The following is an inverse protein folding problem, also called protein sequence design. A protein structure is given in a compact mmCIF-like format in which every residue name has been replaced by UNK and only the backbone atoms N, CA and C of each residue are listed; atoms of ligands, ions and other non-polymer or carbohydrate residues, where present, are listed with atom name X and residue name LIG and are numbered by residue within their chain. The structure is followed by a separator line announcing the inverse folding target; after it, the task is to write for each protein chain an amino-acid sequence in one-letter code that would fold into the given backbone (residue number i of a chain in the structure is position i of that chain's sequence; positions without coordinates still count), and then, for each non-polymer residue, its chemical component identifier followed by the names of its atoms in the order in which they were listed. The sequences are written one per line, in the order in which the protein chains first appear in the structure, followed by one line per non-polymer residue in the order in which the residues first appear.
data_IF_327135769331
#
_entry.id   IF_327135769331
#
_cell.length_a   1.000
_cell.length_b   1.000
_cell.length_c   1.000
_cell.angle_alpha   90.00
_cell.angle_beta   90.00
_cell.angle_gamma   90.00
#
_symmetry.space_group_name_H-M   'P 1'
#
loop_
_entity.id
_entity.type
_entity.pdbx_description
1 polymer ?
#
# COMPACT_ATOMS: atom_id res chain seq x y z
N UNK A 1 9.53 28.61 4.43
CA UNK A 1 8.94 27.33 4.54
C UNK A 1 7.65 27.46 4.11
N UNK A 2 7.82 26.32 3.54
CA UNK A 2 6.42 25.79 2.52
C UNK A 2 5.90 24.71 3.98
N UNK A 3 4.21 25.37 3.88
CA UNK A 3 3.49 25.03 5.00
C UNK A 3 2.68 23.38 4.56
N UNK A 4 2.63 22.92 4.99
CA UNK A 4 1.63 21.63 5.01
C UNK A 4 0.53 21.77 4.59
N UNK A 5 -0.16 21.29 3.29
CA UNK A 5 -1.09 21.35 2.59
C UNK A 5 -2.52 20.46 3.86
N UNK A 6 -3.55 20.59 4.00
CA UNK A 6 -4.75 19.93 4.81
C UNK A 6 -4.88 18.78 3.87
N UNK A 7 -4.68 17.51 4.86
CA UNK A 7 -5.25 16.25 5.03
C UNK A 7 -6.55 16.31 4.48
N UNK A 8 -7.43 15.35 4.01
CA UNK A 8 -8.24 14.56 3.60
C UNK A 8 -9.62 14.99 4.71
N UNK A 9 -9.81 14.79 6.02
CA UNK A 9 -10.21 15.26 6.80
C UNK A 9 -10.91 16.61 7.31
N UNK A 10 -9.52 17.19 6.99
CA UNK A 10 -9.67 19.12 7.09
C UNK A 10 -10.42 19.48 5.73
N UNK A 11 -9.61 18.79 4.71
CA UNK A 11 -10.53 19.47 3.45
C UNK A 11 -12.03 19.35 3.11
N UNK A 12 -12.50 18.23 3.74
CA UNK A 12 -14.00 18.23 3.90
C UNK A 12 -14.57 18.78 4.72
N UNK A 13 -13.76 19.25 5.81
CA UNK A 13 -14.40 20.21 6.79
C UNK A 13 -14.16 21.65 6.55
N UNK A 14 -13.27 21.96 5.26
CA UNK A 14 -13.81 23.08 4.79
C UNK A 14 -14.95 23.23 3.84
N UNK A 15 -14.79 22.21 2.98
CA UNK A 15 -15.82 22.02 2.26
C UNK A 15 -17.38 22.52 3.00
N UNK A 16 -17.74 21.27 4.25
CA UNK A 16 -18.75 21.29 4.60
C UNK A 16 -18.92 22.76 5.55
N UNK A 17 -18.41 23.50 5.97
CA UNK A 17 -18.56 24.71 6.68
C UNK A 17 -18.57 26.01 5.13
N UNK A 18 -18.06 25.50 4.18
CA UNK A 18 -18.62 26.32 3.06
C UNK A 18 -17.30 27.12 2.84
N UNK A 19 -15.88 27.19 3.31
CA UNK A 19 -14.76 27.81 3.38
C UNK A 19 -13.83 27.58 2.41
N UNK A 20 -14.21 26.23 1.52
CA UNK A 20 -13.85 25.85 0.66
C UNK A 20 -15.20 25.53 -0.23
N UNK A 21 -15.06 25.36 -2.04
CA UNK A 21 -16.15 24.52 -2.93
C UNK A 21 -15.07 23.40 -3.41
N UNK A 22 -16.27 22.33 -3.69
CA UNK A 22 -15.48 21.10 -4.19
C UNK A 22 -14.48 21.41 -5.77
N UNK A 23 -14.89 22.08 -6.75
CA UNK A 23 -14.33 22.71 -7.61
C UNK A 23 -13.12 23.84 -7.44
N UNK A 24 -13.10 24.26 -6.42
CA UNK A 24 -11.68 25.25 -5.86
C UNK A 24 -10.75 24.03 -5.62
N UNK A 25 -11.08 22.69 -4.78
CA UNK A 25 -10.06 21.92 -4.11
C UNK A 25 -9.69 21.10 -5.25
N UNK A 26 -10.73 20.79 -6.23
CA UNK A 26 -10.43 19.85 -7.52
C UNK A 26 -9.43 20.47 -8.83
N UNK A 27 -9.81 21.67 -8.79
CA UNK A 27 -8.57 22.65 -9.73
C UNK A 27 -7.33 22.41 -8.80
N UNK A 28 -6.95 23.57 -7.51
CA UNK A 28 -5.99 23.07 -6.81
C UNK A 28 -5.32 22.01 -6.74
N UNK A 29 -5.91 20.79 -6.59
CA UNK A 29 -5.36 19.65 -6.90
C UNK A 29 -4.90 19.22 -8.28
N UNK A 30 -5.68 19.61 -9.52
CA UNK A 30 -5.23 19.62 -10.74
C UNK A 30 -3.97 20.07 -10.91
N UNK A 31 -4.00 21.55 -10.96
CA UNK A 31 -3.28 22.27 -11.03
C UNK A 31 -1.59 21.46 -10.55
N UNK A 32 -1.72 21.56 -9.51
CA UNK A 32 -0.37 20.79 -8.64
C UNK A 32 0.05 19.55 -9.37
N UNK A 33 -1.18 18.49 -9.67
CA UNK A 33 -1.09 17.26 -10.51
C UNK A 33 0.02 17.99 -11.69
N UNK A 34 -0.19 18.95 -12.92
CA UNK A 34 0.00 19.56 -13.88
C UNK A 34 1.38 19.97 -13.71
N UNK A 35 1.80 20.99 -12.24
CA UNK A 35 3.10 21.09 -12.29
C UNK A 35 4.09 20.35 -11.91
N UNK A 36 3.79 19.52 -10.75
CA UNK A 36 4.69 18.53 -10.32
C UNK A 36 4.87 17.10 -11.03
N UNK A 37 4.04 16.82 -11.64
CA UNK A 37 3.71 15.30 -12.29
C UNK A 37 4.76 14.85 -13.56
N UNK A 38 4.93 16.36 -14.11
CA UNK A 38 6.28 16.08 -15.04
C UNK A 38 7.83 15.67 -14.67
N UNK A 39 7.70 15.80 -13.26
CA UNK A 39 9.25 15.38 -12.24
C UNK A 39 9.16 14.22 -11.61
N UNK A 40 8.08 13.56 -11.79
CA UNK A 40 7.60 12.52 -11.14
C UNK A 40 6.92 11.44 -11.61
N UNK A 41 6.05 11.44 -12.16
CA UNK A 41 5.74 10.65 -13.14
C UNK A 41 4.77 9.23 -12.24
N UNK A 42 3.57 10.30 -11.61
CA UNK A 42 3.08 9.46 -10.40
C UNK A 42 1.66 9.10 -11.28
N UNK A 43 1.44 10.22 -12.22
CA UNK A 43 -0.37 10.28 -12.61
C UNK A 43 0.03 9.65 -14.36
N UNK A 44 -0.74 8.18 -14.73
CA UNK A 44 -0.32 7.59 -15.46
C UNK A 44 -2.11 7.94 -16.44
N UNK A 45 -3.02 7.68 -16.37
CA UNK A 45 -4.12 8.14 -16.53
C UNK A 45 -4.61 9.42 -15.95
N UNK A 46 -5.08 10.42 -16.79
CA UNK A 46 -5.82 11.55 -16.31
C UNK A 46 -7.22 11.58 -16.82
N UNK A 47 -7.93 12.07 -15.80
CA UNK A 47 -9.68 12.25 -15.79
C UNK A 47 -10.14 13.34 -15.40
N UNK A 48 -9.15 14.71 -15.78
CA UNK A 48 -9.39 16.09 -15.20
C UNK A 48 -10.44 16.76 -15.64
N UNK A 49 -11.11 16.55 -16.63
CA UNK A 49 -12.35 17.32 -17.09
C UNK A 49 -13.59 16.45 -16.76
N UNK A 50 -13.46 15.12 -16.53
CA UNK A 50 -14.09 14.00 -15.76
C UNK A 50 -14.90 14.94 -14.26
N UNK A 51 -13.53 14.64 -13.15
CA UNK A 51 -13.32 15.16 -12.65
C UNK A 51 -14.02 17.05 -12.17
N UNK A 52 -13.60 18.01 -12.99
CA UNK A 52 -13.59 19.07 -12.76
C UNK A 52 -15.96 19.07 -13.24
N UNK A 53 -16.25 18.40 -14.01
CA UNK A 53 -17.69 18.22 -14.30
C UNK A 53 -18.40 17.32 -12.79
N UNK A 54 -17.57 16.78 -12.61
CA UNK A 54 -18.18 15.65 -10.83
C UNK A 54 -18.66 17.01 -9.91
N UNK A 55 -17.14 17.57 -9.91
CA UNK A 55 -16.92 18.37 -8.42
C UNK A 55 -18.12 19.72 -8.75
N UNK A 56 -18.30 19.89 -9.86
CA UNK A 56 -19.63 21.46 -10.30
C UNK A 56 -21.13 20.77 -10.54
N UNK A 57 -21.13 19.09 -9.94
CA UNK A 57 -22.47 18.56 -10.10
C UNK A 57 -22.78 18.58 -8.40
N UNK A 58 -24.00 17.51 -8.42
CA UNK A 58 -24.05 16.88 -7.07
C UNK A 58 -23.83 15.67 -6.54
N UNK A 59 -22.72 15.93 -5.76
CA UNK A 59 -21.94 14.68 -5.58
C UNK A 59 -22.41 13.86 -4.12
N UNK A 60 -21.90 12.41 -3.87
CA UNK A 60 -23.27 11.84 -2.60
C UNK A 60 -22.59 12.66 -1.08
N UNK A 61 -23.59 12.44 -0.50
CA UNK A 61 -23.57 13.46 1.03
C UNK A 61 -22.44 12.13 2.35
N UNK A 62 -21.11 12.38 1.69
CA UNK A 62 -20.08 11.18 2.28
C UNK A 62 -19.26 11.46 2.89
N UNK A 63 -18.35 11.12 3.82
CA UNK A 63 -17.27 11.97 4.79
C UNK A 63 -16.46 12.72 3.92
N UNK A 64 -16.29 12.57 2.58
CA UNK A 64 -15.17 12.88 1.70
C UNK A 64 -16.22 13.78 0.76
N UNK A 65 -17.05 14.50 0.67
CA UNK A 65 -17.44 15.18 -0.06
C UNK A 65 -16.60 16.19 -0.86
N UNK A 66 -16.08 15.97 -2.45
CA UNK A 66 -15.86 16.94 -3.19
C UNK A 66 -13.84 16.93 -2.68
N UNK A 67 -13.56 15.66 -1.97
CA UNK A 67 -11.95 15.95 -1.74
C UNK A 67 -11.43 15.60 -3.26
N UNK A 68 -10.56 15.55 -3.60
CA UNK A 68 -9.57 14.89 -4.69
C UNK A 68 -8.98 13.67 -4.39
N UNK A 69 -9.12 12.81 -5.13
CA UNK A 69 -8.20 11.15 -4.75
C UNK A 69 -7.99 10.94 -6.15
N UNK A 70 -6.59 9.87 -5.87
CA UNK A 70 -6.32 8.89 -7.07
C UNK A 70 -6.63 7.90 -6.79
N UNK A 71 -6.75 6.85 -8.00
CA UNK A 71 -6.71 5.16 -7.62
C UNK A 71 -5.81 5.01 -8.50
N UNK A 72 -4.79 3.91 -7.73
CA UNK A 72 -3.66 2.71 -8.21
C UNK A 72 -4.53 2.10 -9.76
N UNK A 73 -3.37 2.17 -10.79
CA UNK A 73 -3.52 1.50 -11.93
C UNK A 73 -3.59 -0.41 -12.13
N UNK A 74 -3.85 -0.67 -10.71
CA UNK A 74 -4.28 -2.00 -10.40
C UNK A 74 -5.30 -2.24 -9.05
N UNK A 75 -6.04 -2.75 -9.31
CA UNK A 75 -7.39 -3.17 -8.30
C UNK A 75 -8.20 -2.05 -8.69
N UNK A 76 -9.49 -1.82 -7.86
CA UNK A 76 -10.12 -1.16 -7.97
C UNK A 76 -10.71 -0.28 -9.17
N UNK A 77 -11.26 -0.88 -10.06
CA UNK A 77 -11.96 -1.01 -11.48
C UNK A 77 -12.95 -0.02 -11.04
N UNK A 78 -12.68 0.61 -12.18
CA UNK A 78 -13.41 2.32 -12.61
C UNK A 78 -14.83 2.17 -13.47
N UNK A 79 -15.28 1.33 -13.65
CA UNK A 79 -16.69 1.05 -15.35
C UNK A 79 -15.59 2.37 -16.04
N UNK A 80 -15.50 2.04 -17.48
CA UNK A 80 -15.05 2.69 -18.53
C UNK A 80 -13.53 4.04 -18.48
N UNK A 81 -13.21 2.97 -17.57
CA UNK A 81 -11.78 4.26 -17.57
C UNK A 81 -10.79 2.87 -17.69
N UNK A 82 -9.45 3.58 -17.97
CA UNK A 82 -8.29 2.56 -18.16
C UNK A 82 -7.83 2.10 -17.49
N UNK A 83 -7.73 0.48 -17.72
CA UNK A 83 -7.39 -0.23 -16.40
C UNK A 83 -5.90 -1.30 -17.18
N UNK A 84 -4.62 -0.79 -16.82
CA UNK A 84 -3.92 -1.25 -17.88
C UNK A 84 -2.33 -1.84 -16.77
N UNK A 85 -2.61 -1.75 -15.73
CA UNK A 85 -1.72 -2.98 -14.31
C UNK A 85 -0.72 -2.23 -15.02
N UNK A 86 -0.23 -1.01 -15.24
CA UNK A 86 1.33 -0.93 -15.19
C UNK A 86 2.01 -1.94 -16.84
N UNK A 87 0.85 -2.51 -17.50
CA UNK A 87 1.45 -3.19 -18.85
C UNK A 87 1.08 -2.57 -20.05
N UNK A 88 2.19 -2.80 -20.93
CA UNK A 88 1.85 -2.09 -21.99
C UNK A 88 1.01 -2.30 -22.73
N UNK A 89 0.77 -3.88 -23.15
CA UNK A 89 0.10 -4.98 -23.79
C UNK A 89 -1.62 -4.11 -23.72
N UNK A 90 -2.11 -4.35 -22.34
CA UNK A 90 -3.03 -3.49 -21.90
C UNK A 90 -3.57 -2.03 -22.26
N UNK A 91 -2.06 -1.67 -21.75
CA UNK A 91 -2.43 0.27 -22.28
C UNK A 91 -2.67 0.14 -24.03
N UNK A 92 -1.83 -0.59 -24.48
CA UNK A 92 -1.69 -0.30 -26.20
C UNK A 92 -2.99 -0.69 -26.50
N UNK A 93 -3.98 -1.81 -25.52
CA UNK A 93 -4.97 -2.34 -27.04
C UNK A 93 -6.16 -1.45 -26.23
N UNK A 94 -6.11 -0.90 -25.17
CA UNK A 94 -6.97 0.43 -24.53
C UNK A 94 -7.71 -0.14 -23.75
N UNK A 95 -7.20 -1.28 -22.91
CA UNK A 95 -7.86 -2.35 -21.67
C UNK A 95 -8.96 -1.12 -20.71
N UNK A 96 -10.26 -1.17 -20.23
CA UNK A 96 -11.02 -0.32 -19.62
C UNK A 96 -11.66 -1.29 -18.93
N UNK A 97 -12.10 -1.06 -17.50
CA UNK A 97 -12.60 -1.36 -16.66
C UNK A 97 -14.39 -2.22 -16.98
N UNK A 98 -14.80 -3.04 -17.30
CA UNK A 98 -16.29 -2.82 -17.65
C UNK A 98 -17.55 -2.68 -16.49
N UNK A 99 -16.73 -2.50 -15.11
CA UNK A 99 -17.81 -2.08 -14.15
C UNK A 99 -17.01 -2.00 -12.85
N UNK A 100 -17.51 -0.88 -12.24
CA UNK A 100 -16.61 -0.38 -10.74
C UNK A 100 -16.61 -1.58 -9.94
N UNK A 101 -15.78 -1.61 -8.96
CA UNK A 101 -15.36 -2.56 -8.05
C UNK A 101 -16.38 -2.13 -6.74
N UNK A 102 -16.31 -3.14 -5.71
CA UNK A 102 -16.99 -2.87 -4.45
C UNK A 102 -16.42 -1.71 -3.79
N UNK A 103 -15.63 -1.84 -3.88
CA UNK A 103 -13.87 -0.88 -3.45
C UNK A 103 -14.22 0.53 -3.94
N UNK A 104 -14.15 0.73 -5.47
CA UNK A 104 -14.47 1.92 -6.05
C UNK A 104 -15.99 2.42 -5.41
N UNK A 105 -17.21 2.19 -5.56
CA UNK A 105 -18.32 2.83 -5.25
C UNK A 105 -18.21 2.74 -3.95
N UNK A 106 -17.54 1.97 -3.18
CA UNK A 106 -17.78 2.83 -1.68
C UNK A 106 -17.00 4.20 -1.32
N UNK A 107 -15.66 4.27 -2.48
CA UNK A 107 -14.84 5.73 -2.38
C UNK A 107 -15.78 6.62 -3.06
N UNK A 108 -16.30 6.70 -4.21
CA UNK A 108 -17.15 7.38 -5.24
C UNK A 108 -18.57 7.79 -3.89
N UNK A 109 -19.13 6.70 -2.82
CA UNK A 109 -20.06 7.47 -2.31
C UNK A 109 -20.08 7.71 -0.84
N UNK A 110 -18.23 7.66 -0.69
CA UNK A 110 -17.82 8.22 0.72
C UNK A 110 -17.85 10.11 0.01
N UNK A 111 -17.56 10.26 -1.31
CA UNK A 111 -18.31 11.86 -1.95
C UNK A 111 -16.90 12.00 -2.74
N UNK A 112 -15.70 11.29 -2.64
CA UNK A 112 -14.66 11.66 -3.62
C UNK A 112 -14.36 12.23 -4.78
N UNK A 113 -13.59 13.11 -5.39
CA UNK A 113 -13.50 13.40 -6.65
C UNK A 113 -12.11 12.48 -7.38
N UNK A 114 -12.55 11.46 -8.12
CA UNK A 114 -11.21 10.83 -8.79
C UNK A 114 -10.32 11.51 -10.28
N UNK A 115 -9.16 11.78 -9.76
CA UNK A 115 -8.49 12.60 -10.76
C UNK A 115 -7.85 11.60 -12.05
N UNK A 116 -8.02 10.43 -11.04
CA UNK A 116 -6.73 9.69 -12.55
C UNK A 116 -6.06 8.49 -11.59
N UNK A 117 -5.37 7.99 -12.53
CA UNK A 117 -4.79 6.73 -12.19
C UNK A 117 -3.29 6.67 -11.59
N UNK A 118 -2.79 6.31 -11.04
CA UNK A 118 -1.12 6.03 -10.48
C UNK A 118 -0.38 5.20 -11.21
N UNK A 119 0.55 5.66 -11.27
CA UNK A 119 1.75 4.23 -11.63
C UNK A 119 1.59 3.44 -10.78
N UNK A 120 1.93 2.15 -11.08
CA UNK A 120 2.63 0.58 -10.92
C UNK A 120 3.84 -0.28 -11.38
N UNK A 121 4.17 -0.98 -10.79
CA UNK A 121 4.98 -1.69 -11.88
C UNK A 121 3.80 -2.92 -12.31
N UNK A 122 4.45 -3.34 -13.50
CA UNK A 122 3.67 -4.19 -14.14
C UNK A 122 3.25 -5.22 -13.13
N UNK A 123 1.84 -5.39 -13.30
CA UNK A 123 1.10 -6.89 -12.92
C UNK A 123 1.72 -6.51 -10.93
N UNK A 124 1.64 -5.53 -10.52
CA UNK A 124 2.26 -5.59 -9.00
C UNK A 124 3.42 -6.21 -8.05
N UNK A 125 4.22 -6.41 -9.90
CA UNK A 125 5.14 -7.59 -9.80
C UNK A 125 6.46 -7.35 -8.71
N UNK A 126 6.77 -6.03 -8.55
CA UNK A 126 7.77 -5.70 -7.41
C UNK A 126 7.30 -4.63 -6.71
N UNK A 127 8.44 -4.76 -5.92
CA UNK A 127 8.41 -3.11 -4.86
C UNK A 127 9.46 -2.11 -4.76
N UNK A 128 9.14 -1.59 -6.14
CA UNK A 128 9.32 -0.66 -6.93
C UNK A 128 8.63 -0.43 -7.92
N UNK A 129 8.48 0.97 -8.19
CA UNK A 129 7.67 1.56 -9.66
C UNK A 129 8.75 2.16 -10.63
N UNK A 130 8.58 1.49 -11.62
CA UNK A 130 9.29 1.51 -12.56
C UNK A 130 9.41 0.21 -13.92
N UNK A 131 7.83 0.68 -14.16
CA UNK A 131 7.28 -0.05 -15.45
C UNK A 131 7.79 0.40 -16.87
N UNK A 132 8.03 -0.42 -17.87
CA UNK A 132 8.34 0.07 -18.92
C UNK A 132 7.61 0.70 -19.60
N UNK A 133 6.16 0.17 -19.22
CA UNK A 133 4.62 1.04 -19.89
C UNK A 133 4.73 2.30 -19.52
N UNK A 134 5.09 2.67 -18.73
CA UNK A 134 5.15 4.36 -18.28
C UNK A 134 6.56 5.23 -17.58
N UNK A 135 7.38 4.17 -17.71
CA UNK A 135 8.87 4.60 -16.69
C UNK A 135 8.61 5.17 -15.86
N UNK A 136 9.79 5.33 -14.35
CA UNK A 136 9.53 5.29 -13.16
C UNK A 136 8.99 6.70 -12.92
N UNK A 137 7.88 6.00 -11.77
CA UNK A 137 7.94 6.72 -10.54
C UNK A 137 8.87 7.52 -9.80
N UNK A 138 9.14 8.94 -9.30
CA UNK A 138 10.67 9.59 -8.93
C UNK A 138 10.02 9.69 -7.36
N UNK A 139 11.17 9.77 -6.47
CA UNK A 139 10.59 10.16 -5.26
C UNK A 139 10.85 11.61 -4.98
N UNK A 140 9.21 12.17 -4.26
CA UNK A 140 9.89 13.80 -4.12
C UNK A 140 10.92 13.89 -3.04
N UNK A 141 11.12 13.48 -2.15
CA UNK A 141 12.69 13.38 -1.18
C UNK A 141 13.92 13.37 -2.24
N UNK A 142 13.96 13.19 -3.00
CA UNK A 142 15.01 12.66 -4.24
C UNK A 142 14.71 11.98 -5.18
N UNK A 143 14.42 12.95 -6.36
CA UNK A 143 14.36 12.31 -7.58
C UNK A 143 15.04 11.24 -8.62
N UNK A 144 15.95 10.89 -7.93
CA UNK A 144 16.76 9.64 -8.42
C UNK A 144 16.30 8.29 -7.87
N UNK A 145 16.14 8.45 -6.70
CA UNK A 145 15.49 7.31 -6.02
C UNK A 145 13.72 6.78 -6.10
N UNK A 146 14.28 5.57 -5.49
CA UNK A 146 12.51 4.58 -5.79
C UNK A 146 11.82 5.15 -4.61
N UNK A 147 10.53 5.39 -5.18
CA UNK A 147 9.25 5.45 -4.86
C UNK A 147 8.46 4.45 -3.82
N UNK A 148 9.62 3.43 -3.93
CA UNK A 148 8.85 1.89 -3.24
C UNK A 148 7.56 1.78 -4.52
N UNK A 149 7.18 0.41 -4.04
CA UNK A 149 5.43 -0.24 -5.03
C UNK A 149 5.60 -1.32 -4.22
N UNK A 150 4.09 -1.66 -4.61
CA UNK A 150 3.58 -1.46 -6.19
C UNK A 150 2.83 0.23 -6.09
N UNK A 151 2.44 0.42 -4.83
CA UNK A 151 1.77 1.53 -5.28
C UNK A 151 2.73 3.20 -4.60
N UNK A 152 3.67 2.80 -6.05
CA UNK A 152 4.66 4.03 -5.46
C UNK A 152 3.92 5.22 -6.20
N UNK A 153 3.43 5.35 -7.37
CA UNK A 153 2.73 6.56 -7.52
C UNK A 153 2.04 7.03 -7.27
N UNK A 154 0.87 6.52 -6.18
CA UNK A 154 0.15 6.61 -4.90
C UNK A 154 1.07 7.41 -4.33
N UNK A 155 1.78 6.54 -3.79
CA UNK A 155 2.90 7.64 -2.42
C UNK A 155 3.61 8.46 -3.04
N UNK A 156 3.99 8.56 -4.64
CA UNK A 156 4.73 9.55 -5.02
C UNK A 156 3.75 10.85 -5.07
N UNK A 157 2.39 10.78 -5.20
CA UNK A 157 1.37 11.91 -5.36
C UNK A 157 1.38 12.36 -4.41
N UNK A 158 1.04 11.61 -3.38
CA UNK A 158 0.42 12.02 -1.54
C UNK A 158 1.48 12.52 -0.99
N UNK A 159 3.06 12.38 -1.41
CA UNK A 159 4.33 12.80 -0.88
C UNK A 159 4.19 14.11 -1.50
N UNK A 160 4.15 14.30 -2.68
CA UNK A 160 4.16 15.42 -3.36
C UNK A 160 3.13 16.93 -3.20
N UNK A 161 2.25 16.36 -2.19
CA UNK A 161 0.89 17.00 -1.90
C UNK A 161 0.17 17.15 -3.11
N UNK A 162 0.05 16.31 -4.16
CA UNK A 162 -1.08 16.27 -5.10
C UNK A 162 -2.06 16.13 -4.34
N UNK A 163 -2.51 15.09 -4.10
CA UNK A 163 -3.93 14.72 -3.34
C UNK A 163 -3.53 14.30 -1.58
N UNK A 164 -4.58 14.42 -0.87
CA UNK A 164 -4.05 14.40 0.36
C UNK A 164 -4.37 12.61 0.66
N UNK A 165 -4.55 12.03 -0.06
CA UNK A 165 -4.40 10.70 0.06
C UNK A 165 -5.10 9.91 -1.45
N UNK A 166 -4.29 9.01 -1.84
CA UNK A 166 -4.61 8.14 -2.79
C UNK A 166 -4.81 6.80 -2.56
N UNK A 167 -5.93 5.83 -3.33
CA UNK A 167 -5.99 4.47 -3.12
C UNK A 167 -4.38 3.38 -3.40
N UNK A 168 -4.64 1.96 -2.61
CA UNK A 168 -3.32 1.45 -2.48
C UNK A 168 -3.41 0.06 -2.60
N UNK A 169 -2.68 -0.90 -2.85
CA UNK A 169 -2.85 -2.39 -2.62
C UNK A 169 -1.73 -2.86 -2.22
N UNK A 170 -2.03 -4.32 -1.35
CA UNK A 170 -0.60 -4.14 -0.79
C UNK A 170 -0.41 -6.16 -0.66
N UNK A 171 -0.06 -7.10 -1.54
CA UNK A 171 -0.10 -8.15 -1.60
C UNK A 171 1.65 -8.80 -0.91
N UNK A 172 2.70 -8.12 -0.88
CA UNK A 172 3.43 -8.36 -0.57
C UNK A 172 4.40 -7.29 0.46
N UNK A 173 3.87 -6.06 0.96
CA UNK A 173 4.24 -5.19 1.38
C UNK A 173 3.62 -3.82 0.28
N UNK A 174 3.29 -3.99 -0.76
CA UNK A 174 3.00 -2.77 -1.42
C UNK A 174 1.70 -1.68 -1.00
N UNK A 175 1.39 -1.64 0.23
CA UNK A 175 0.59 -0.04 0.88
C UNK A 175 2.03 0.33 1.75
N UNK A 176 2.85 -0.45 2.76
CA UNK A 176 3.68 -0.20 3.33
C UNK A 176 4.92 0.32 3.15
N UNK A 177 5.39 0.01 1.83
CA UNK A 177 7.13 -0.20 1.25
C UNK A 177 7.05 1.17 0.64
N UNK A 178 5.99 1.80 -0.06
CA UNK A 178 5.66 2.88 -0.76
C UNK A 178 5.59 4.04 0.85
N UNK A 179 4.60 3.79 1.43
CA UNK A 179 4.52 5.04 2.42
C UNK A 179 5.80 4.52 3.03
N UNK A 180 6.40 3.65 3.43
CA UNK A 180 7.76 4.24 4.09
C UNK A 180 8.92 5.01 3.36
N UNK A 181 8.80 4.48 1.84
CA UNK A 181 9.90 5.15 0.98
C UNK A 181 9.56 6.32 1.09
N UNK A 182 8.55 6.96 1.14
CA UNK A 182 7.51 8.48 0.47
C UNK A 182 7.48 9.16 2.35
N UNK A 183 7.98 8.57 3.00
CA UNK A 183 7.51 9.53 4.10
C UNK A 183 5.77 9.68 4.56
N UNK A 184 4.74 8.07 4.74
CA UNK A 184 3.61 8.28 4.55
C UNK A 184 2.85 7.40 5.54
N UNK A 185 1.88 7.24 6.15
CA UNK A 185 0.91 6.39 6.93
C UNK A 185 0.56 5.48 6.01
N UNK A 186 0.73 4.24 6.01
CA UNK A 186 0.16 3.31 5.57
C UNK A 186 -0.25 2.27 5.50
N UNK A 187 -1.08 2.17 6.08
CA UNK A 187 -2.30 1.12 6.91
C UNK A 187 -2.27 -0.74 5.94
N UNK A 188 -1.85 -1.63 5.81
CA UNK A 188 -2.43 -2.96 5.62
C UNK A 188 -3.48 -3.65 6.44
N UNK A 189 -4.78 -3.82 6.50
CA UNK A 189 -5.61 -4.15 7.00
C UNK A 189 -5.75 -5.51 7.25
N UNK A 190 -6.15 -5.88 7.97
CA UNK A 190 -7.10 -7.36 7.71
C UNK A 190 -7.72 -8.05 6.77
N UNK A 191 -6.80 -9.56 6.42
CA UNK A 191 -7.60 -10.24 5.61
C UNK A 191 -8.99 -10.24 5.46
N UNK A 192 -9.99 -9.67 4.76
CA UNK A 192 -11.31 -10.33 4.12
C UNK A 192 -11.90 -8.28 5.20
N UNK A 193 -10.97 -7.90 5.62
CA UNK A 193 -11.85 -6.15 6.15
C UNK A 193 -11.95 -5.59 4.95
N UNK A 194 -11.64 -5.57 3.66
CA UNK A 194 -11.82 -4.99 2.72
C UNK A 194 -12.48 -6.00 1.38
N UNK A 195 -13.51 -5.81 0.66
CA UNK A 195 -13.65 -7.01 -0.25
C UNK A 195 -13.00 -6.68 -1.71
N UNK A 196 -12.86 -7.82 -2.25
CA UNK A 196 -12.16 -7.59 -3.83
C UNK A 196 -13.45 -7.36 -4.77
N UNK A 197 -14.25 -8.01 -4.21
CA UNK A 197 -15.28 -8.19 -5.26
C UNK A 197 -15.97 -6.64 -6.05
N UNK A 198 -17.21 -6.98 -7.12
CA UNK A 198 -17.60 -8.44 -7.76
C UNK A 198 -16.45 -8.99 -8.56
N UNK A 199 -15.71 -8.56 -9.17
CA UNK A 199 -14.85 -8.99 -9.93
C UNK A 199 -14.05 -10.29 -9.74
N UNK A 200 -13.47 -10.92 -8.18
CA UNK A 200 -12.60 -11.31 -7.47
C UNK A 200 -13.13 -11.43 -6.04
N UNK A 201 -13.03 -12.93 -5.63
CA UNK A 201 -12.80 -13.53 -4.17
C UNK A 201 -11.64 -13.44 -3.25
N UNK A 202 -10.79 -13.18 -3.83
CA UNK A 202 -9.08 -13.04 -3.34
C UNK A 202 -8.28 -13.01 -4.37
N UNK A 203 -6.96 -12.33 -3.79
CA UNK A 203 -5.54 -12.87 -4.52
C UNK A 203 -4.35 -13.09 -3.61
N UNK A 204 -4.02 -13.66 -4.74
CA UNK A 204 -2.38 -14.58 -3.76
C UNK A 204 -3.24 -15.24 -2.30
N UNK A 205 -4.03 -16.31 -3.11
CA UNK A 205 -4.71 -17.40 -1.85
C UNK A 205 -4.94 -16.61 -0.43
N UNK A 206 -5.48 -15.21 -0.63
CA UNK A 206 -6.10 -14.49 0.74
C UNK A 206 -4.50 -13.52 0.73
N UNK A 207 -3.85 -13.31 0.79
CA UNK A 207 -2.08 -12.42 0.90
C UNK A 207 -2.67 -11.35 0.17
N UNK A 208 -3.61 -10.95 -0.49
CA UNK A 208 -3.60 -9.27 -0.98
C UNK A 208 -5.09 -8.71 -0.30
N UNK A 209 -4.66 -7.58 -0.38
CA UNK A 209 -5.73 -6.68 0.25
C UNK A 209 -5.64 -5.43 -0.41
N UNK A 210 -6.68 -4.34 -0.39
CA UNK A 210 -6.29 -2.99 -0.79
C UNK A 210 -6.15 -1.47 0.62
N UNK A 211 -5.96 -0.65 -0.01
CA UNK A 211 -5.97 0.64 1.36
C UNK A 211 -6.10 1.61 0.84
N UNK A 212 -5.02 2.55 1.78
CA UNK A 212 -4.50 3.71 1.38
C UNK A 212 -3.27 3.83 1.57
N UNK A 213 -2.62 5.28 1.07
CA UNK A 213 -1.27 5.82 2.00
C UNK A 213 -1.79 7.67 1.99
N UNK A 214 -1.44 7.42 3.22
CA UNK A 214 -1.91 9.25 3.45
C UNK A 214 -1.11 9.81 4.31
N UNK A 215 -1.28 10.87 4.88
CA UNK A 215 0.01 12.17 5.50
C UNK A 215 -0.23 11.65 7.15
N UNK A 216 -2.01 11.55 7.19
CA UNK A 216 -2.21 11.32 8.93
C UNK A 216 -2.96 10.47 9.30
N UNK A 217 -2.71 9.63 10.47
CA UNK A 217 -3.53 8.68 11.10
C UNK A 217 -4.81 8.42 10.82
N UNK A 218 -5.47 10.07 11.36
CA UNK A 218 -7.06 10.33 11.30
C UNK A 218 -7.66 10.35 9.66
N UNK A 219 -6.52 10.10 8.55
CA UNK A 219 -7.57 10.03 7.02
C UNK A 219 -7.16 8.57 7.03
N UNK A 220 -6.16 7.59 7.59
CA UNK A 220 -5.68 6.09 6.75
C UNK A 220 -6.90 5.52 7.89
N UNK A 221 -7.48 6.07 9.47
CA UNK A 221 -8.66 5.76 9.89
C UNK A 221 -10.38 5.88 9.75
N UNK A 222 -10.03 6.92 8.88
CA UNK A 222 -11.53 7.39 8.54
C UNK A 222 -11.94 7.12 7.04
N UNK A 223 -10.74 6.27 6.45
CA UNK A 223 -10.61 5.85 5.15
C UNK A 223 -10.94 4.12 5.35
N UNK A 224 -10.68 3.43 6.64
CA UNK A 224 -10.45 2.39 6.66
C UNK A 224 -12.19 2.16 6.63
N UNK A 225 -12.96 3.21 7.37
CA UNK A 225 -14.37 2.85 7.43
C UNK A 225 -15.00 2.82 6.72
N UNK A 226 -14.19 3.65 5.59
CA UNK A 226 -15.11 3.68 3.96
C UNK A 226 -14.94 2.72 3.02
N UNK A 227 -13.86 2.04 3.55
CA UNK A 227 -13.59 0.77 2.43
C UNK A 227 -13.90 -0.49 3.14
N UNK A 228 -14.19 -0.61 4.44
CA UNK A 228 -14.67 -1.61 5.09
C UNK A 228 -16.27 -1.87 4.74
N UNK A 229 -16.17 -3.09 4.97
CA UNK A 229 -17.42 -4.16 4.62
C UNK A 229 -17.42 -5.64 3.90
N UNK A 230 -18.72 -6.45 4.25
CA UNK A 230 -19.09 -7.66 3.30
C UNK A 230 -19.91 -7.39 2.05
N UNK A 231 -19.38 -8.16 1.28
CA UNK A 231 -20.42 -8.25 0.22
C UNK A 231 -21.02 -9.80 -0.13
N UNK A 232 -21.78 -9.93 -0.14
CA UNK A 232 -22.64 -11.08 -0.39
C UNK A 232 -21.79 -12.10 -1.36
N UNK A 233 -20.88 -13.11 -0.93
CA UNK A 233 -19.81 -13.90 -1.66
C UNK A 233 -18.81 -13.80 -1.20
N UNK A 234 -17.89 -12.63 -0.49
CA UNK A 234 -16.75 -12.86 0.22
C UNK A 234 -16.24 -14.16 0.64
N UNK A 235 -15.53 -14.67 0.42
CA UNK A 235 -14.67 -16.05 0.81
C UNK A 235 -14.27 -15.94 2.14
N UNK A 236 -13.65 -14.18 2.65
CA UNK A 236 -13.16 -14.34 3.30
C UNK A 236 -13.99 -12.74 4.27
N UNK A 237 -14.50 -12.69 5.53
CA UNK A 237 -14.73 -11.77 6.31
C UNK A 237 -14.09 -11.47 7.70
N UNK A 238 -13.54 -10.11 7.82
CA UNK A 238 -13.17 -9.70 9.13
C UNK A 238 -14.30 -9.55 10.29
N UNK A 239 -13.49 -9.96 11.41
CA UNK A 239 -14.40 -9.60 12.53
C UNK A 239 -15.24 -8.04 12.08
N UNK A 240 -16.11 -7.88 12.93
CA UNK A 240 -16.35 -6.27 12.57
C UNK A 240 -15.73 -5.64 13.81
N UNK A 241 -15.48 -4.13 13.58
CA UNK A 241 -15.32 -3.64 14.92
C UNK A 241 -16.08 -3.13 15.44
N UNK A 242 -15.43 -3.10 17.13
CA UNK A 242 -16.65 -2.69 17.96
C UNK A 242 -16.70 -1.18 17.69
N UNK A 243 -16.10 -0.35 17.35
CA UNK A 243 -16.67 0.97 17.00
C UNK A 243 -16.06 1.75 15.89
N UNK A 244 -16.38 2.45 14.98
CA UNK A 244 -15.54 3.21 13.63
C UNK A 244 -13.82 3.62 14.01
N UNK A 245 -13.18 3.12 12.85
CA UNK A 245 -11.85 3.15 12.83
C UNK A 245 -11.57 4.35 13.18
N UNK A 246 -12.03 5.82 12.76
CA UNK A 246 -11.55 7.26 13.07
C UNK A 246 -12.06 7.15 14.90
N UNK A 247 -12.78 6.88 15.30
CA UNK A 247 -13.37 7.20 16.84
C UNK A 247 -12.21 6.25 17.47
N UNK A 248 -11.37 5.31 17.15
CA UNK A 248 -9.81 4.84 17.38
C UNK A 248 -9.10 6.29 17.61
N UNK A 249 -8.63 6.90 16.86
CA UNK A 249 -7.94 8.13 16.96
C UNK A 249 -7.55 8.99 18.17
N UNK A 250 -7.01 9.24 18.77
CA UNK A 250 -6.37 9.44 20.34
C UNK A 250 -7.11 9.07 21.25
N UNK A 251 -7.79 7.61 21.01
CA UNK A 251 -8.10 6.51 21.93
C UNK A 251 -6.41 6.37 22.82
N UNK A 252 -6.26 6.00 23.72
CA UNK A 252 -5.14 5.38 24.59
C UNK A 252 -4.82 3.98 24.31
N UNK A 253 -4.36 3.58 23.65
CA UNK A 253 -4.02 1.85 23.43
C UNK A 253 -3.28 0.94 24.81
N UNK A 254 -3.56 1.75 25.70
CA UNK A 254 -3.15 1.07 27.03
C UNK A 254 -1.52 0.74 26.83
N UNK A 255 -1.21 -0.19 28.12
CA UNK A 255 0.18 -0.47 28.38
C UNK A 255 0.34 -1.85 27.66
N UNK A 256 1.30 -1.59 26.31
CA UNK A 256 1.33 -2.85 25.65
C UNK A 256 2.87 -3.84 26.08
N UNK A 257 2.97 -4.91 25.31
CA UNK A 257 3.88 -5.70 25.51
C UNK A 257 4.54 -5.98 23.95
N UNK A 258 5.46 -5.17 23.82
CA UNK A 258 6.06 -4.75 22.00
C UNK A 258 7.43 -6.21 22.15
N UNK A 259 7.51 -6.70 21.28
CA UNK A 259 8.52 -7.33 20.93
C UNK A 259 9.39 -6.52 19.77
N UNK A 260 10.59 -6.01 19.66
CA UNK A 260 11.37 -5.61 18.58
C UNK A 260 11.61 -6.59 17.72
N UNK A 261 11.94 -6.38 16.66
CA UNK A 261 12.55 -7.45 15.57
C UNK A 261 13.53 -6.57 14.49
N UNK A 262 14.64 -5.83 15.15
CA UNK A 262 15.63 -4.79 13.89
C UNK A 262 16.01 -5.54 12.56
N UNK A 263 16.27 -6.68 13.13
CA UNK A 263 17.25 -7.23 11.50
C UNK A 263 16.04 -8.43 11.72
N UNK A 264 16.36 -9.41 10.36
CA UNK A 264 16.19 -10.48 9.99
C UNK A 264 17.95 -11.19 9.99
N UNK A 265 17.32 -12.63 10.69
CA UNK A 265 18.82 -13.26 10.62
C UNK A 265 19.69 -14.03 9.57
N UNK A 266 18.51 -14.08 8.46
CA UNK A 266 18.95 -14.45 6.90
C UNK A 266 19.19 -13.03 5.88
N UNK A 267 19.28 -12.43 6.42
CA UNK A 267 19.28 -10.66 5.09
C UNK A 267 19.90 -9.53 6.15
N UNK A 268 21.16 -9.12 5.58
CA UNK A 268 21.72 -7.75 5.93
C UNK A 268 21.12 -6.76 5.49
N UNK A 269 20.27 -6.02 6.69
CA UNK A 269 19.67 -5.10 7.04
C UNK A 269 20.41 -4.14 7.57
N UNK A 270 20.40 -2.96 6.81
CA UNK A 270 20.99 -2.02 6.53
C UNK A 270 20.89 -1.30 8.03
N UNK A 271 21.97 -0.61 8.04
CA UNK A 271 22.10 -0.02 10.08
C UNK A 271 21.26 0.87 9.71
N UNK A 272 21.23 2.01 9.16
CA UNK A 272 20.21 2.97 9.46
C UNK A 272 18.25 2.53 9.73
N UNK A 273 18.26 1.22 8.94
CA UNK A 273 16.71 0.81 8.91
C UNK A 273 16.85 0.16 10.54
N UNK A 274 18.02 -0.54 11.01
CA UNK A 274 18.18 -1.33 12.36
C UNK A 274 17.73 0.11 13.36
N UNK A 275 18.52 1.27 12.94
CA UNK A 275 18.56 2.23 13.82
C UNK A 275 17.15 2.65 14.15
N UNK A 276 16.44 3.11 12.98
CA UNK A 276 15.22 3.30 13.12
C UNK A 276 14.27 2.56 13.67
N UNK A 277 14.02 1.32 13.92
CA UNK A 277 13.18 0.68 14.81
C UNK A 277 13.67 0.72 16.27
N UNK A 278 15.27 0.47 16.47
CA UNK A 278 15.99 1.22 17.99
C UNK A 278 14.97 2.28 18.49
N UNK A 279 15.10 3.36 17.65
CA UNK A 279 15.21 4.78 18.11
C UNK A 279 12.99 4.57 17.89
N UNK A 280 12.36 3.86 17.13
CA UNK A 280 11.12 3.59 17.80
C UNK A 280 10.83 3.23 19.22
N UNK A 281 11.62 1.76 19.03
CA UNK A 281 11.45 1.25 20.81
C UNK A 281 11.94 1.66 21.72
N UNK A 282 13.16 2.59 21.88
CA UNK A 282 13.36 3.44 22.62
C UNK A 282 11.88 5.09 22.81
N UNK A 283 11.37 5.15 21.83
CA UNK A 283 9.89 5.81 21.80
C UNK A 283 8.71 5.57 23.00
N UNK A 284 8.57 4.18 22.29
CA UNK A 284 7.39 3.22 22.87
C UNK A 284 7.64 3.29 24.72
N UNK A 285 9.03 2.90 24.88
CA UNK A 285 9.55 2.71 26.50
C UNK A 285 9.03 4.17 26.92
N UNK A 286 9.23 4.84 26.49
CA UNK A 286 9.09 7.06 27.33
C UNK A 286 7.61 6.86 27.22
N UNK A 287 6.88 6.64 26.18
CA UNK A 287 5.07 6.23 25.95
C UNK A 287 4.72 5.24 27.16
N UNK A 288 5.42 4.34 27.94
CA UNK A 288 5.19 3.47 29.02
C UNK A 288 4.92 2.12 28.92
N UNK A 289 5.00 1.54 27.02
CA UNK A 289 4.90 0.19 26.89
C UNK A 289 5.89 -0.49 27.60
N UNK A 290 6.07 -1.97 27.49
CA UNK A 290 6.87 -2.59 27.92
C UNK A 290 7.64 -3.26 26.08
N UNK A 291 9.16 -2.66 26.10
CA UNK A 291 9.62 -3.00 24.99
C UNK A 291 10.69 -4.38 25.50
N UNK A 292 10.68 -5.52 24.50
CA UNK A 292 12.12 -5.99 24.37
C UNK A 292 12.27 -6.68 22.99
N UNK A 293 13.41 -6.93 22.85
CA UNK A 293 13.77 -8.24 21.72
C UNK A 293 13.64 -8.98 21.74
N UNK A 294 12.18 -9.18 20.78
CA UNK A 294 11.65 -10.21 20.79
C UNK A 294 10.90 -10.49 19.29
N UNK A 295 10.96 -11.66 18.69
CA UNK A 295 9.68 -11.89 17.25
C UNK A 295 9.13 -13.34 17.22
N UNK A 296 8.26 -13.75 16.74
CA UNK A 296 7.99 -15.16 16.16
C UNK A 296 8.91 -15.72 15.69
N UNK A 297 9.09 -17.51 16.34
CA UNK A 297 10.42 -17.87 15.51
C UNK A 297 10.09 -18.41 14.40
N UNK A 298 8.92 -18.76 13.54
CA UNK A 298 8.14 -18.93 12.54
C UNK A 298 8.19 -17.70 11.74
N UNK A 299 9.15 -16.23 12.19
CA UNK A 299 9.59 -15.38 11.35
C UNK A 299 10.41 -15.14 10.10
N UNK A 300 11.25 -16.35 10.54
CA UNK A 300 13.10 -16.83 9.82
C UNK A 300 12.47 -17.96 9.63
N UNK A 301 11.74 -18.81 9.37
CA UNK A 301 11.06 -20.16 9.01
C UNK A 301 11.74 -20.00 7.10
N UNK A 302 13.18 -20.52 6.83
CA UNK A 302 13.59 -20.55 5.12
C UNK A 302 12.53 -21.01 4.23
N UNK A 303 11.68 -22.18 4.59
CA UNK A 303 10.80 -22.61 3.14
C UNK A 303 9.52 -21.56 2.59
N UNK A 304 9.46 -20.46 3.96
CA UNK A 304 8.50 -19.15 3.80
C UNK A 304 8.64 -18.56 2.25
N UNK A 305 9.74 -18.26 1.75
CA UNK A 305 10.07 -17.95 0.21
C UNK A 305 9.74 -18.56 -0.42
N UNK A 306 9.91 -19.76 -0.60
CA UNK A 306 9.81 -20.96 -1.62
C UNK A 306 7.99 -21.03 -1.73
N UNK A 307 7.34 -21.24 -0.78
CA UNK A 307 5.99 -21.26 -0.70
C UNK A 307 5.15 -20.05 -1.30
N UNK A 308 5.59 -18.92 -0.93
CA UNK A 308 5.27 -17.20 -1.21
C UNK A 308 5.39 -17.56 -2.82
N UNK A 309 6.88 -17.71 -3.27
CA UNK A 309 6.95 -17.30 -4.67
C UNK A 309 6.03 -18.61 -5.18
N UNK A 310 5.55 -19.76 -5.23
CA UNK A 310 4.89 -20.81 -5.39
C UNK A 310 3.48 -19.86 -5.73
N UNK A 311 2.69 -19.50 -4.94
CA UNK A 311 2.06 -18.65 -5.05
C UNK A 311 1.91 -17.48 -5.75
N UNK A 312 2.54 -16.84 -5.33
CA UNK A 312 2.95 -16.05 -6.96
C UNK A 312 2.88 -15.88 -8.12
N UNK A 313 3.65 -16.89 -8.54
CA UNK A 313 4.04 -17.70 -9.79
C UNK A 313 2.63 -18.04 -10.29
N UNK A 314 1.84 -18.79 -9.30
CA UNK A 314 0.37 -19.13 -10.35
C UNK A 314 -0.41 -18.26 -10.07
N UNK A 315 -0.45 -17.33 -9.76
CA UNK A 315 -1.24 -15.98 -9.51
C UNK A 315 -1.06 -15.47 -11.17
N UNK A 316 0.31 -14.78 -11.45
CA UNK A 316 0.83 -14.34 -12.64
C UNK A 316 0.60 -15.12 -13.91
N UNK A 317 0.53 -16.27 -13.71
CA UNK A 317 0.21 -17.21 -14.49
C UNK A 317 -1.61 -17.23 -14.97
N UNK A 318 -2.20 -17.48 -13.86
CA UNK A 318 -3.61 -16.61 -14.21
C UNK A 318 -3.71 -15.52 -15.15
N UNK A 319 -3.13 -14.35 -14.10
CA UNK A 319 -3.20 -12.60 -15.11
C UNK A 319 -2.85 -13.06 -16.51
N UNK A 320 -2.03 -13.44 -17.05
CA UNK A 320 -1.65 -14.23 -18.78
C UNK A 320 -2.83 -14.42 -19.15
N UNK A 321 -3.52 -15.37 -18.89
CA UNK A 321 -4.84 -15.80 -18.86
C UNK A 321 -6.02 -14.87 -19.24
N UNK A 322 -6.43 -14.41 -18.15
CA UNK A 322 -7.15 -13.25 -17.80
C UNK A 322 -6.91 -11.73 -19.13
N UNK A 323 -5.17 -11.29 -19.55
CA UNK A 323 -4.97 -10.50 -19.72
C UNK A 323 -5.43 -10.82 -21.19
N UNK A 324 -5.08 -11.94 -21.72
CA UNK A 324 -5.05 -12.77 -23.17
C UNK A 324 -6.71 -12.70 -23.39
N UNK A 325 -7.60 -12.85 -22.41
CA UNK A 325 -9.12 -12.64 -22.40
C UNK A 325 -9.10 -11.19 -22.82
N UNK A 326 -8.74 -10.40 -22.39
CA UNK A 326 -9.19 -8.50 -22.46
C UNK A 326 -8.40 -8.43 -23.63
N UNK A 327 -7.30 -8.68 -24.25
CA UNK A 327 -6.57 -7.90 -25.64
C UNK A 327 -7.36 -9.22 -26.67
N UNK A 328 -7.93 -10.70 -26.45
CA UNK A 328 -8.69 -11.19 -27.45
C UNK A 328 -7.59 -11.96 -28.24
N UNK A 329 -6.21 -12.18 -27.32
CA UNK A 329 -5.26 -13.46 -28.16
C UNK A 329 -4.42 -13.76 -26.84
N UNK A 330 -3.65 -15.11 -26.96
CA UNK A 330 -2.60 -15.58 -25.83
C UNK A 330 -1.69 -14.35 -25.77
N UNK A 331 -1.40 -14.24 -24.61
CA UNK A 331 0.05 -13.16 -23.60
C UNK A 331 1.15 -14.28 -24.30
N UNK A 332 2.27 -13.74 -24.82
CA UNK A 332 3.76 -13.88 -25.39
C UNK A 332 4.26 -13.38 -24.52
N UNK A 333 5.49 -13.83 -24.89
CA UNK A 333 6.92 -13.14 -23.73
C UNK A 333 7.29 -11.21 -23.90
N UNK A 334 6.69 -10.91 -25.50
CA UNK A 334 7.01 -9.86 -25.92
C UNK A 334 5.98 -9.00 -24.78
N UNK A 335 4.93 -9.21 -24.48
CA UNK A 335 3.44 -8.68 -24.32
C UNK A 335 3.96 -7.98 -22.67
N UNK A 336 4.70 -8.86 -21.79
CA UNK A 336 5.12 -8.43 -20.38
C UNK A 336 6.69 -8.04 -20.09
N UNK A 337 6.92 -7.51 -18.97
CA UNK A 337 8.33 -7.77 -18.60
C UNK A 337 8.91 -8.73 -18.52
N UNK A 338 10.25 -9.37 -18.78
CA UNK A 338 10.85 -10.20 -18.41
C UNK A 338 10.86 -11.09 -17.10
N UNK A 339 11.09 -10.42 -16.25
CA UNK A 339 10.51 -10.85 -15.14
C UNK A 339 8.89 -11.48 -14.23
N UNK A 340 8.37 -10.30 -15.13
CA UNK A 340 6.37 -11.22 -15.41
C UNK A 340 6.54 -12.19 -16.05
N UNK A 341 7.24 -12.66 -16.97
CA UNK A 341 7.14 -13.52 -18.08
C UNK A 341 7.53 -14.74 -17.31
N UNK A 342 9.01 -15.03 -16.77
CA UNK A 342 9.72 -15.84 -16.14
C UNK A 342 8.97 -16.61 -15.03
N UNK A 343 8.18 -15.37 -13.91
CA UNK A 343 7.07 -15.50 -12.69
C UNK A 343 6.37 -16.50 -13.45
N UNK A 344 5.59 -16.16 -14.20
CA UNK A 344 4.27 -16.45 -15.24
C UNK A 344 4.39 -18.10 -15.60
N UNK A 345 5.71 -17.88 -16.33
CA UNK A 345 6.33 -18.95 -16.82
C UNK A 345 6.73 -20.20 -15.58
N UNK A 346 7.41 -19.98 -14.56
CA UNK A 346 7.22 -20.59 -13.04
C UNK A 346 5.99 -21.33 -12.78
N UNK A 347 4.80 -20.39 -12.69
CA UNK A 347 3.44 -20.80 -12.54
C UNK A 347 2.94 -21.71 -13.36
N UNK A 348 3.46 -21.48 -14.36
CA UNK A 348 2.80 -22.49 -15.40
C UNK A 348 3.25 -24.18 -15.12
N UNK A 349 4.22 -24.24 -14.96
CA UNK A 349 5.07 -25.76 -14.49
C UNK A 349 4.32 -25.96 -13.28
N UNK A 350 3.67 -25.61 -12.53
CA UNK A 350 3.62 -25.98 -10.93
C UNK A 350 2.35 -26.56 -11.61
N UNK A 351 2.66 -28.05 -10.51
CA UNK A 351 1.14 -28.78 -10.72
C UNK A 351 0.29 -27.76 -9.59
N UNK A 352 -1.16 -28.56 -9.80
CA UNK A 352 -1.95 -28.36 -8.66
C UNK A 352 -1.91 -29.01 -7.29
N UNK A 353 -1.56 -29.95 -7.48
CA UNK A 353 -0.47 -30.59 -6.11
C UNK A 353 0.15 -29.97 -5.12
N UNK A 354 1.18 -29.29 -6.18
CA UNK A 354 2.43 -28.27 -5.25
C UNK A 354 1.85 -27.15 -4.76
N UNK A 355 0.99 -26.56 -5.82
CA UNK A 355 -0.12 -25.19 -5.33
C UNK A 355 -0.97 -25.24 -4.24
N UNK A 356 -1.53 -26.53 -4.24
CA UNK A 356 -2.44 -26.84 -3.06
C UNK A 356 -1.09 -27.17 -1.14
N UNK A 357 -0.24 -27.74 -1.78
CA UNK A 357 0.78 -28.14 -0.90
C UNK A 357 1.51 -26.80 -0.01
N UNK A 358 1.67 -25.89 -1.14
CA UNK A 358 2.47 -24.52 -0.63
C UNK A 358 0.66 -23.80 -0.07
N UNK A 359 -0.32 -23.78 -0.33
CA UNK A 359 -1.25 -22.98 0.23
C UNK A 359 -1.70 -24.20 1.65
N UNK A 360 -1.86 -25.17 1.84
CA UNK A 360 -2.01 -25.89 3.08
C UNK A 360 -0.78 -25.41 4.45
N UNK A 361 0.69 -25.81 3.62
CA UNK A 361 2.01 -25.23 4.36
C UNK A 361 1.59 -23.57 4.59
N UNK A 362 1.43 -22.44 4.16
CA UNK A 362 1.18 -21.08 4.40
C UNK A 362 0.33 -21.58 5.85
N UNK A 363 -0.93 -22.07 5.43
CA UNK A 363 -1.95 -21.53 6.63
C UNK A 363 -1.28 -22.36 8.05
N UNK A 364 -0.52 -23.18 7.77
CA UNK A 364 0.23 -24.42 9.16
C UNK A 364 1.48 -23.41 9.79
N UNK A 365 2.01 -22.66 8.73
CA UNK A 365 2.89 -21.62 9.17
C UNK A 365 2.21 -20.39 9.65
N UNK A 366 1.40 -19.72 9.09
CA UNK A 366 0.60 -18.84 9.51
C UNK A 366 -0.13 -19.27 11.20
N UNK A 367 -0.31 -20.37 11.33
CA UNK A 367 -0.74 -20.66 13.23
C UNK A 367 0.43 -20.47 13.77
N UNK A 368 1.81 -20.84 13.38
CA UNK A 368 2.74 -20.69 14.08
C UNK A 368 3.29 -19.17 14.52
N UNK A 369 3.33 -18.67 13.08
CA UNK A 369 3.36 -17.50 13.13
C UNK A 369 2.48 -16.16 14.26
N UNK A 370 1.43 -16.61 14.47
CA UNK A 370 0.57 -15.93 14.75
C UNK A 370 0.25 -16.25 16.61
N UNK A 371 1.01 -17.44 16.79
CA UNK A 371 0.80 -17.99 18.36
C UNK A 371 1.75 -16.75 18.97
N UNK A 372 2.44 -16.10 18.47
CA UNK A 372 3.47 -15.42 19.34
C UNK A 372 2.90 -14.51 20.10
N UNK A 373 1.36 -13.84 19.54
CA UNK A 373 0.40 -12.81 19.87
C UNK A 373 -0.41 -13.30 21.02
N UNK A 374 -0.40 -14.92 21.20
CA UNK A 374 -0.67 -14.89 22.68
C UNK A 374 0.06 -14.00 24.09
N UNK A 375 1.68 -13.65 23.96
CA UNK A 375 2.40 -13.27 24.66
C UNK A 375 2.60 -11.92 24.54
N UNK A 376 2.50 -11.62 23.20
CA UNK A 376 2.85 -9.88 22.75
C UNK A 376 1.76 -8.98 22.18
N UNK A 377 1.27 -8.00 22.36
CA UNK A 377 0.25 -7.30 21.26
C UNK A 377 0.84 -6.70 20.21
N UNK A 378 2.26 -6.48 20.13
CA UNK A 378 2.64 -5.48 18.78
C UNK A 378 4.04 -5.72 18.63
N UNK A 379 4.05 -5.80 17.29
CA UNK A 379 5.44 -6.46 16.67
C UNK A 379 6.22 -5.41 16.32
N UNK A 380 7.15 -4.59 16.04
CA UNK A 380 8.12 -3.61 15.61
C UNK A 380 9.42 -4.21 14.61
N UNK A 381 8.99 -3.74 13.64
CA UNK A 381 10.30 -4.24 12.53
C UNK A 381 10.65 -2.98 11.36
N UNK A 382 11.85 -3.44 10.63
CA UNK A 382 11.75 -2.69 9.49
C UNK A 382 10.81 -2.61 8.30
N UNK A 383 9.94 -2.15 7.84
CA UNK A 383 9.55 -2.43 6.41
C UNK A 383 10.01 -3.30 5.32
N UNK A 384 10.91 -2.45 4.65
CA UNK A 384 11.93 -3.41 4.20
C UNK A 384 13.52 -2.82 4.41
N UNK A 385 14.45 -3.69 4.28
CA UNK A 385 15.81 -4.16 4.77
C UNK A 385 16.64 -2.85 4.66
N UNK A 386 16.40 -1.48 3.35
CA UNK A 386 17.43 -1.00 2.87
C UNK A 386 16.38 0.69 2.66
N UNK A 387 17.18 1.33 3.74
CA UNK A 387 16.77 3.00 2.51
C UNK A 387 16.03 3.73 1.72
N UNK A 388 15.29 4.01 0.87
CA UNK A 388 14.61 3.93 -0.67
C UNK A 388 16.06 4.04 -1.36
N UNK A 389 16.18 3.21 -2.26
CA UNK A 389 17.34 2.40 -3.05
C UNK A 389 17.14 3.42 -4.38
N UNK A 390 18.14 3.87 -5.32
CA UNK A 390 19.02 4.54 -6.69
C UNK A 390 17.36 3.88 -7.66
N UNK A 391 16.68 4.39 -8.51
CA UNK A 391 16.11 4.13 -9.27
C UNK A 391 17.01 3.49 -10.27
N UNK A 392 16.79 2.40 -10.92
CA UNK A 392 17.16 1.21 -11.51
C UNK A 392 17.82 0.03 -10.89
N UNK A 393 17.72 0.17 -9.31
CA UNK A 393 18.57 -0.73 -8.39
C UNK A 393 18.07 -1.93 -8.28
N UNK A 394 16.93 -2.00 -8.62
CA UNK A 394 15.68 -3.43 -8.77
C UNK A 394 15.91 -3.99 -10.02
N UNK A 395 16.11 -3.24 -10.61
CA UNK A 395 15.69 -3.74 -12.15
C UNK A 395 16.85 -4.10 -13.05
N UNK A 396 17.84 -3.76 -12.17
CA UNK A 396 19.24 -4.14 -12.55
C UNK A 396 19.43 -6.00 -12.89
N UNK A 397 19.62 -6.05 -14.34
CA UNK A 397 19.56 -7.90 -15.02
C UNK A 397 20.80 -8.54 -14.25
N UNK A 398 21.48 -8.52 -13.59
CA UNK A 398 22.07 -9.07 -13.08
C UNK A 398 22.08 -9.77 -10.99
N UNK A 399 21.36 -8.52 -10.31
CA UNK A 399 21.36 -8.57 -9.29
C UNK A 399 20.12 -8.45 -8.98
N UNK A 400 19.12 -7.91 -9.38
CA UNK A 400 17.98 -7.35 -9.04
C UNK A 400 16.45 -8.44 -8.31
N UNK A 401 16.82 -9.50 -9.19
CA UNK A 401 16.13 -10.45 -8.57
C UNK A 401 16.98 -11.21 -6.83
N UNK A 402 18.00 -11.01 -6.80
CA UNK A 402 18.76 -11.54 -5.36
C UNK A 402 18.55 -10.34 -4.46
N UNK A 403 18.16 -8.92 -4.99
CA UNK A 403 18.11 -7.45 -3.87
C UNK A 403 16.49 -7.40 -3.69
N UNK A 404 15.77 -7.92 -4.74
CA UNK A 404 14.39 -8.04 -4.53
C UNK A 404 14.49 -9.07 -3.33
N UNK A 405 14.89 -10.03 -3.33
CA UNK A 405 14.78 -11.22 -2.46
C UNK A 405 15.15 -10.80 -0.81
N UNK A 406 16.58 -10.01 -0.76
CA UNK A 406 16.73 -9.87 0.35
C UNK A 406 16.21 -8.53 1.00
N UNK A 407 15.52 -7.51 0.19
CA UNK A 407 15.16 -6.69 1.03
C UNK A 407 13.31 -7.01 1.57
N UNK A 408 13.29 -7.75 0.54
CA UNK A 408 11.55 -8.11 0.86
C UNK A 408 11.23 -9.44 1.94
N UNK A 409 11.78 -8.92 3.04
CA UNK A 409 11.89 -10.02 4.03
C UNK A 409 11.19 -9.71 5.50
N UNK A 410 10.55 -8.74 5.68
CA UNK A 410 9.45 -8.29 6.60
C UNK A 410 8.13 -8.02 6.18
N UNK A 411 7.66 -7.76 5.11
CA UNK A 411 6.05 -7.45 5.00
C UNK A 411 5.40 -8.81 4.39
N UNK A 412 5.98 -9.63 3.67
CA UNK A 412 4.88 -10.63 2.94
C UNK A 412 4.35 -11.39 3.82
N UNK A 413 5.15 -11.48 5.05
CA UNK A 413 4.29 -12.91 6.22
C UNK A 413 3.11 -12.25 7.07
N UNK A 414 2.84 -10.97 6.95
CA UNK A 414 1.83 -10.19 6.87
C UNK A 414 0.25 -10.62 6.36
N UNK A 415 1.17 -10.84 4.96
CA UNK A 415 0.28 -10.59 3.85
C UNK A 415 -0.66 -12.13 4.34
N UNK A 416 0.43 -13.25 3.88
CA UNK A 416 0.07 -14.68 4.10
C UNK A 416 -0.42 -14.87 5.63
N UNK A 417 -0.22 -14.03 6.39
CA UNK A 417 -1.05 -14.60 8.26
C UNK A 417 -2.26 -13.62 7.39
N UNK A 418 -2.32 -12.64 7.17
CA UNK A 418 -3.62 -12.17 7.14
C UNK A 418 -3.84 -10.90 8.27
N UNK A 419 -2.58 -10.69 9.09
CA UNK A 419 -2.35 -10.11 10.05
C UNK A 419 -2.72 -8.61 9.67
N UNK A 420 -3.07 -7.35 10.28
CA UNK A 420 -2.85 -5.96 9.95
C UNK A 420 -1.91 -5.71 10.54
N UNK A 421 -1.28 -4.84 9.47
CA UNK A 421 0.17 -4.28 10.04
C UNK A 421 0.18 -2.35 9.31
N UNK A 422 0.97 -1.60 9.92
CA UNK A 422 1.30 -0.49 9.47
C UNK A 422 2.63 0.30 9.67
N UNK A 423 2.81 0.48 8.49
CA UNK A 423 4.21 1.36 8.52
C UNK A 423 4.08 2.78 8.51
N UNK A 424 4.55 3.45 9.75
CA UNK A 424 4.78 4.86 10.29
C UNK A 424 6.40 5.61 9.74
N UNK A 425 6.18 7.01 9.08
CA UNK A 425 7.12 7.81 9.07
C UNK A 425 7.70 8.48 9.99
N UNK A 426 8.94 7.30 11.08
CA UNK A 426 9.20 7.54 12.28
C UNK A 426 10.53 7.97 12.02
N UNK A 427 11.08 7.97 11.18
CA UNK A 427 12.83 7.91 10.62
C UNK A 427 13.26 8.15 9.48
N UNK A 428 14.36 9.03 9.31
CA UNK A 428 15.05 9.85 8.15
C UNK A 428 16.33 9.55 7.94
N UNK A 429 17.00 8.92 6.79
CA UNK A 429 18.21 8.82 6.95
C UNK A 429 19.07 9.80 6.74
N UNK A 430 20.69 9.76 7.20
CA UNK A 430 21.13 11.11 6.93
C UNK A 430 21.28 11.15 5.64
N UNK A 431 20.50 10.82 4.43
CA UNK A 431 20.73 11.45 3.13
C UNK A 431 19.23 12.05 3.03
N UNK A 432 18.69 12.04 4.04
CA UNK A 432 17.18 12.75 4.58
C UNK A 432 16.05 12.00 3.47
N UNK A 433 15.88 10.72 3.23
CA UNK A 433 15.24 9.70 2.80
C UNK A 433 14.50 9.60 4.00
N UNK A 434 12.89 8.90 4.20
CA UNK A 434 12.64 8.69 4.67
C UNK A 434 12.52 7.22 4.94
N UNK A 435 12.34 6.69 6.09
CA UNK A 435 12.40 5.38 6.38
C UNK A 435 11.26 5.17 7.77
N UNK A 436 10.32 4.05 6.74
CA UNK A 436 9.01 3.93 7.91
C UNK A 436 9.66 2.60 8.88
N UNK A 437 8.71 2.37 9.70
CA UNK A 437 8.79 1.63 10.56
C UNK A 437 7.84 1.00 10.90
N UNK A 438 7.24 -0.78 11.21
CA UNK A 438 6.44 -1.55 11.10
C UNK A 438 5.40 -1.73 12.14
N UNK A 439 4.49 -1.49 12.54
CA UNK A 439 4.27 -2.32 13.22
C UNK A 439 2.86 -3.05 12.75
N UNK A 440 2.84 -4.57 13.72
CA UNK A 440 1.67 -5.99 13.36
C UNK A 440 1.07 -6.09 14.47
N UNK A 441 -0.24 -5.91 14.39
CA UNK A 441 -0.47 -6.40 15.31
C UNK A 441 -1.66 -7.96 15.08
N UNK A 442 -2.39 -8.20 16.11
CA UNK A 442 -3.00 -9.25 15.95
C UNK A 442 -3.99 -9.55 14.83
N UNK A 443 -4.40 -10.28 14.61
CA UNK A 443 -5.32 -10.41 13.73
C UNK A 443 -6.54 -10.02 13.57
N UNK A 444 -7.44 -9.12 12.51
CA UNK A 444 -8.62 -8.27 12.76
C UNK A 444 -8.86 -6.84 14.25
N UNK A 445 -7.56 -6.82 14.57
CA UNK A 445 -7.30 -5.57 15.29
C UNK A 445 -6.44 -4.46 14.91
N UNK A 446 -6.97 -3.73 13.69
CA UNK A 446 -6.65 -2.34 13.41
C UNK A 446 -7.02 -1.56 14.30
N UNK A 447 -7.65 -1.39 15.19
CA UNK A 447 -8.27 -0.28 16.28
C UNK A 447 -6.82 -0.22 16.75
N UNK A 448 -6.21 -1.37 17.26
CA UNK A 448 -4.96 -1.14 18.37
C UNK A 448 -4.18 -0.35 17.93
N UNK A 449 -3.77 -0.60 15.94
CA UNK A 449 -2.80 -0.20 15.77
C UNK A 449 -3.07 1.03 14.86
N UNK A 450 -4.51 1.73 14.86
CA UNK A 450 -4.93 3.28 15.02
C UNK A 450 -4.68 4.08 16.21
N UNK A 451 -4.72 3.66 17.28
CA UNK A 451 -4.48 4.34 18.56
C UNK A 451 -3.00 4.13 19.06
N UNK A 452 -2.14 2.87 18.58
CA UNK A 452 -0.92 3.54 18.92
C UNK A 452 -0.27 4.31 17.79
N UNK A 453 -0.63 4.50 16.57
CA UNK A 453 0.06 5.31 15.70
C UNK A 453 -0.72 6.46 16.17
N UNK A 454 -1.78 6.68 16.16
CA UNK A 454 -2.33 8.26 16.76
C UNK A 454 -1.36 8.60 17.78
N UNK A 455 -1.18 7.58 18.55
CA UNK A 455 0.06 8.18 20.26
C UNK A 455 1.46 8.41 19.90
N UNK A 456 1.80 7.33 18.38
CA UNK A 456 3.06 8.06 17.97
C UNK A 456 3.19 9.16 17.21
N UNK A 457 1.88 9.19 16.40
CA UNK A 457 1.92 10.69 15.41
C UNK A 457 2.07 12.04 16.31
N UNK A 458 1.58 11.65 17.89
CA UNK A 458 1.08 13.09 18.39
C UNK A 458 2.82 13.20 19.17
N UNK A 459 3.84 11.90 19.70
CA UNK A 459 4.93 12.22 19.93
C UNK A 459 6.02 12.69 19.55
N UNK A 460 5.80 11.83 18.00
CA UNK A 460 6.67 12.79 17.10
C UNK A 460 5.74 12.97 15.75
N UNK A 461 5.74 13.84 15.98
CA UNK A 461 5.06 14.66 14.95
C UNK A 461 5.54 14.58 13.83
N UNK A 462 5.35 14.22 12.46
CA UNK A 462 5.74 14.24 11.18
C UNK A 462 5.48 14.94 10.02
N UNK A 463 4.43 15.91 10.07
CA UNK A 463 3.47 16.52 9.30
C UNK A 463 4.34 17.78 8.95
N UNK A 464 5.12 18.70 9.49
CA UNK A 464 5.85 19.46 9.05
C UNK A 464 7.09 18.77 8.43
N UNK A 465 7.58 17.84 8.44
CA UNK A 465 8.39 16.83 7.19
C UNK A 465 7.97 17.04 5.61
N UNK A 466 8.40 17.67 4.97
CA UNK A 466 8.12 18.37 2.99
C UNK A 466 9.11 17.74 2.57
N UNK A 467 8.88 16.90 1.21
CA UNK A 467 10.21 16.81 0.49
C UNK A 467 10.45 17.78 -0.33
N UNK A 468 11.41 17.71 -1.34
CA UNK A 468 12.20 19.04 -1.88
C UNK A 468 10.96 19.40 -2.98
N UNK A 469 10.27 18.56 -3.49
CA UNK A 469 9.33 18.18 -4.73
C UNK A 469 7.95 18.48 -4.01
N UNK A 470 7.30 19.86 -3.58
CA UNK A 470 5.92 19.33 -3.12
C UNK A 470 5.16 20.79 -3.53
N UNK A 471 3.90 20.81 -3.38
CA UNK A 471 2.44 21.30 -3.65
C UNK A 471 2.13 22.79 -3.08
#
# INVERSE_FOLDING_TARGET
MTTPLPDATELATLIRSGQASSVELVDDAIERVQRLDSSINAVIHERFDAARTEAAGELPDGPFRGVPFLVKDLGCEMAGEPHSMGNRALRDAGVRAEQDSYLYRSISNAGFVTLGRTNTPELGGTVTTEPEAFGPSRNPWNLDHSTGGSSGGSAAAVAAGMVPMAHASDGGGSIRVPASECGLVGLKPSRGRISHGPQAGEGWAGATTDGVVSRSVRDTAAMLDVMSGRHTGDPYVAAPPTRPFADEVGVDPGRLRIGLAPSHAGVQTDPECVAAVEAAGSLLEQLGHDVEIAQPDAFFDEEFSRHFVTIVAVATAVDFVNMGAAIGRPIGEGDVEASNWLMGSIGQSVSAADYIASVNWVHAWSRRLQAWWDDFDVLVSPVIAVPPPPIGWLSDPEHGTERLTSILQFTPQFNVSGQPAVSLPLHWSRAGLPIGVQFVGPIDDEALLIRLAAQLETAAPWASRLPSVYG
#
